data_IF_627004722124
#
_entry.id   IF_627004722124
#
_cell.length_a   1.000
_cell.length_b   1.000
_cell.length_c   1.000
_cell.angle_alpha   90.00
_cell.angle_beta   90.00
_cell.angle_gamma   90.00
#
_symmetry.space_group_name_H-M   'P 1'
#
loop_
_entity.id
_entity.type
_entity.pdbx_description
1 polymer ?
#
# COMPACT_ATOMS: atom_id res chain seq x y z
N UNK A 1 14.54 9.30 8.97
CA UNK A 1 15.31 7.87 9.64
C UNK A 1 14.31 6.86 9.97
N UNK A 2 12.91 6.72 9.48
CA UNK A 2 12.34 5.44 10.17
C UNK A 2 12.11 4.67 9.83
N UNK A 3 12.67 4.52 8.25
CA UNK A 3 12.12 3.23 6.57
C UNK A 3 13.40 2.43 7.39
N UNK A 4 14.27 2.47 7.82
CA UNK A 4 15.40 1.53 8.12
C UNK A 4 15.49 0.21 8.41
N UNK A 5 14.09 0.30 9.49
CA UNK A 5 13.91 -1.52 10.67
C UNK A 5 12.29 -1.30 10.55
N UNK A 6 11.78 -0.75 9.95
CA UNK A 6 10.25 -1.20 10.00
C UNK A 6 9.90 -2.13 9.09
N UNK A 7 9.24 -3.01 9.17
CA UNK A 7 8.54 -4.45 8.13
C UNK A 7 8.74 -4.00 6.71
N UNK A 8 7.97 -2.70 6.40
CA UNK A 8 7.51 -1.95 4.99
C UNK A 8 8.65 -1.84 4.75
N UNK A 9 10.01 -0.59 5.73
CA UNK A 9 10.91 -0.08 4.50
C UNK A 9 12.01 -1.05 4.27
N UNK A 10 11.81 -2.25 4.85
CA UNK A 10 12.93 -3.67 4.31
C UNK A 10 12.39 -4.13 3.06
N UNK A 11 11.01 -4.67 3.11
CA UNK A 11 10.09 -5.10 1.63
C UNK A 11 10.28 -3.89 0.82
N UNK A 12 10.10 -2.76 1.15
CA UNK A 12 9.77 -1.51 0.02
C UNK A 12 11.53 -1.34 -0.85
N UNK A 13 12.44 -1.77 -0.36
CA UNK A 13 13.73 -1.81 -0.68
C UNK A 13 13.71 -2.86 -1.53
N UNK A 14 13.44 -4.32 -1.56
CA UNK A 14 13.49 -5.26 -2.57
C UNK A 14 12.16 -5.14 -3.33
N UNK A 15 11.12 -4.47 -2.97
CA UNK A 15 10.15 -3.81 -4.32
C UNK A 15 10.66 -2.84 -5.36
N UNK A 16 11.45 -2.22 -4.55
CA UNK A 16 11.82 -1.04 -5.47
C UNK A 16 12.75 -0.95 -5.91
N UNK A 17 13.49 -2.16 -6.25
CA UNK A 17 14.50 -2.68 -7.27
C UNK A 17 14.58 -3.85 -8.15
N UNK A 18 13.41 -4.60 -7.40
CA UNK A 18 13.27 -5.82 -7.95
C UNK A 18 11.59 -6.43 -8.58
N UNK A 19 10.77 -5.39 -7.94
CA UNK A 19 9.58 -5.51 -8.32
C UNK A 19 8.87 -4.28 -9.31
N UNK A 20 9.11 -3.05 -8.86
CA UNK A 20 8.49 -2.12 -9.05
C UNK A 20 8.82 -1.88 -10.72
N UNK A 21 10.20 -1.44 -11.06
CA UNK A 21 10.87 -1.30 -11.96
C UNK A 21 10.95 -2.30 -13.21
N UNK A 22 11.02 -3.50 -12.99
CA UNK A 22 10.37 -4.20 -14.46
C UNK A 22 9.31 -4.48 -14.60
N UNK A 23 8.25 -4.16 -13.37
CA UNK A 23 6.49 -4.35 -13.85
C UNK A 23 6.11 -3.15 -14.21
N UNK A 24 6.42 -1.34 -14.14
CA UNK A 24 6.51 -0.51 -14.74
C UNK A 24 7.43 -0.41 -16.36
N UNK A 25 8.25 -1.06 -16.26
CA UNK A 25 9.22 -1.11 -17.80
C UNK A 25 8.07 -2.17 -18.40
N UNK A 26 7.61 -3.17 -18.21
CA UNK A 26 6.86 -4.41 -18.63
C UNK A 26 5.30 -3.50 -19.33
N UNK A 27 4.98 -2.63 -18.05
CA UNK A 27 3.60 -1.94 -18.57
C UNK A 27 4.13 -0.66 -19.86
N UNK A 28 5.08 -0.31 -19.33
CA UNK A 28 5.55 0.93 -20.71
C UNK A 28 5.44 0.24 -21.99
N UNK A 29 6.31 -1.31 -22.20
CA UNK A 29 5.80 -1.80 -23.22
C UNK A 29 4.71 -2.69 -23.97
N UNK A 30 3.90 -2.82 -22.88
CA UNK A 30 2.77 -3.57 -23.32
C UNK A 30 1.31 -3.04 -23.07
N UNK A 31 1.35 -1.42 -22.49
CA UNK A 31 0.27 -1.13 -21.89
C UNK A 31 0.50 0.22 -22.84
N UNK A 32 -0.68 0.77 -24.07
CA UNK A 32 -0.98 1.93 -25.01
C UNK A 32 -1.10 3.09 -23.98
N UNK A 33 -1.96 2.94 -23.17
CA UNK A 33 -2.14 3.88 -22.05
C UNK A 33 -0.99 4.14 -20.94
N UNK A 34 -0.29 3.39 -21.04
CA UNK A 34 0.59 3.75 -19.83
C UNK A 34 1.35 5.01 -19.49
N UNK A 35 2.20 5.74 -20.72
CA UNK A 35 2.13 7.44 -20.83
C UNK A 35 1.40 8.35 -20.73
N UNK A 36 0.03 8.02 -20.97
CA UNK A 36 -1.01 8.89 -20.53
C UNK A 36 -1.32 8.47 -19.18
N UNK A 37 -1.24 7.74 -18.16
CA UNK A 37 -1.55 7.57 -16.95
C UNK A 37 -0.57 7.95 -16.06
N UNK A 38 0.72 7.74 -16.54
CA UNK A 38 1.94 8.35 -15.21
C UNK A 38 2.09 9.52 -15.72
N UNK A 39 1.87 10.20 -16.70
CA UNK A 39 1.70 11.42 -17.17
C UNK A 39 0.55 12.19 -15.96
N UNK A 40 -0.39 11.41 -15.48
CA UNK A 40 -1.42 12.37 -14.59
C UNK A 40 -1.43 11.79 -13.07
N UNK A 41 0.05 11.00 -13.05
CA UNK A 41 0.48 11.19 -11.54
C UNK A 41 0.46 12.47 -10.87
N UNK A 42 0.31 12.78 -9.62
CA UNK A 42 0.75 13.68 -8.65
C UNK A 42 2.05 13.76 -8.69
N UNK A 43 2.85 14.97 -8.53
CA UNK A 43 3.73 15.29 -8.11
C UNK A 43 5.01 15.03 -8.99
N UNK A 44 6.10 14.54 -7.91
CA UNK A 44 7.43 13.88 -8.71
C UNK A 44 7.55 12.79 -9.65
N UNK A 45 5.88 11.89 -9.25
CA UNK A 45 5.44 10.70 -9.14
C UNK A 45 5.87 9.83 -11.26
N UNK A 46 5.78 10.76 -11.61
CA UNK A 46 5.81 11.18 -13.27
C UNK A 46 7.43 10.40 -13.83
N UNK A 47 8.15 11.76 -13.44
CA UNK A 47 9.91 11.40 -13.33
C UNK A 47 10.33 10.34 -12.09
N UNK A 48 10.28 10.20 -11.21
CA UNK A 48 10.32 9.02 -10.76
C UNK A 48 10.20 7.39 -11.50
N UNK A 49 9.22 7.41 -11.93
CA UNK A 49 8.22 6.07 -12.80
C UNK A 49 9.54 5.80 -13.97
N UNK A 50 9.38 7.00 -14.82
CA UNK A 50 10.05 7.36 -16.25
C UNK A 50 11.28 6.78 -16.04
N UNK A 51 12.15 7.64 -15.18
CA UNK A 51 13.98 7.68 -14.84
C UNK A 51 13.54 6.09 -14.17
N UNK A 52 12.99 5.38 -13.44
CA UNK A 52 13.39 4.13 -13.50
C UNK A 52 12.72 2.96 -14.95
N UNK A 53 11.82 3.36 -15.49
CA UNK A 53 11.64 2.55 -16.84
C UNK A 53 13.24 2.59 -17.95
N UNK A 54 13.76 4.51 -17.55
CA UNK A 54 14.90 4.63 -18.52
C UNK A 54 15.85 3.71 -17.78
N UNK A 55 16.25 3.71 -16.95
CA UNK A 55 17.62 2.99 -16.52
C UNK A 55 17.33 1.48 -16.88
N UNK A 56 16.02 0.57 -16.43
CA UNK A 56 15.99 -0.67 -16.30
C UNK A 56 15.97 -1.22 -18.30
N UNK A 57 15.50 -0.17 -18.89
CA UNK A 57 15.74 -0.37 -20.48
C UNK A 57 16.42 -0.09 -21.48
N UNK A 58 17.40 1.20 -20.44
CA UNK A 58 18.66 1.62 -21.23
C UNK A 58 20.15 1.92 -20.25
N UNK A 59 19.95 2.51 -19.57
CA UNK A 59 21.04 2.09 -19.15
C UNK A 59 22.07 1.21 -18.24
N UNK A 60 20.74 0.25 -17.50
CA UNK A 60 21.64 -0.34 -16.36
C UNK A 60 21.01 -1.88 -16.88
N UNK A 61 20.67 -1.76 -18.18
CA UNK A 61 20.43 -3.26 -18.67
C UNK A 61 21.48 -4.18 -18.67
N UNK A 62 21.32 -5.13 -18.28
CA UNK A 62 22.53 -6.02 -18.10
C UNK A 62 22.80 -6.88 -19.13
N UNK A 63 23.80 -6.72 -20.22
CA UNK A 63 23.83 -8.73 -20.60
C UNK A 63 24.60 -9.51 -20.55
N UNK A 64 25.75 -10.02 -19.30
CA UNK A 64 25.61 -10.71 -18.99
C UNK A 64 25.84 -10.63 -17.00
N UNK A 65 26.61 -12.13 -16.53
CA UNK A 65 26.32 -12.32 -15.46
C UNK A 65 27.24 -10.86 -14.54
N UNK A 66 28.24 -10.71 -15.35
CA UNK A 66 29.47 -9.73 -14.80
C UNK A 66 29.15 -8.71 -15.20
N UNK A 67 27.87 -8.21 -15.83
CA UNK A 67 27.20 -6.60 -15.54
C UNK A 67 26.41 -6.78 -14.13
N UNK A 68 25.46 -8.31 -13.80
CA UNK A 68 25.14 -7.62 -12.61
C UNK A 68 25.59 -8.07 -11.81
N UNK A 69 26.73 -8.40 -11.10
CA UNK A 69 27.87 -8.27 -10.32
C UNK A 69 28.21 -6.53 -10.39
N UNK A 70 28.24 -6.11 -11.56
CA UNK A 70 28.93 -4.89 -11.31
C UNK A 70 27.87 -4.02 -11.01
N UNK A 71 26.85 -3.58 -11.45
CA UNK A 71 25.44 -3.42 -11.19
C UNK A 71 25.38 -3.22 -9.53
N UNK A 72 25.28 -4.89 -8.88
CA UNK A 72 25.01 -5.01 -7.60
C UNK A 72 26.42 -3.93 -6.81
N UNK A 73 27.53 -3.76 -7.28
CA UNK A 73 28.68 -3.17 -6.38
C UNK A 73 28.48 -1.80 -6.81
N UNK A 74 27.82 -1.31 -7.79
CA UNK A 74 27.89 0.14 -7.66
C UNK A 74 26.48 0.65 -6.99
N UNK A 75 25.26 0.04 -6.93
CA UNK A 75 24.21 -0.17 -5.80
C UNK A 75 24.71 -0.29 -3.98
N UNK A 76 25.37 -0.87 -4.30
CA UNK A 76 26.29 -1.29 -2.81
C UNK A 76 26.78 0.23 -2.53
N UNK A 77 27.60 0.81 -3.48
CA UNK A 77 28.36 1.94 -3.21
C UNK A 77 27.58 3.43 -3.31
N UNK A 78 26.42 3.15 -3.98
CA UNK A 78 25.50 4.05 -3.52
C UNK A 78 24.65 4.48 -2.35
N UNK A 79 24.21 3.12 -1.86
CA UNK A 79 23.04 2.94 -0.93
C UNK A 79 23.91 3.25 0.58
N UNK A 80 25.26 2.87 0.93
CA UNK A 80 25.88 2.26 2.25
C UNK A 80 27.24 3.23 2.45
N UNK A 81 27.59 4.00 0.68
CA UNK A 81 28.42 4.86 0.97
C UNK A 81 28.13 6.50 0.63
N UNK A 82 28.09 6.05 -0.66
CA UNK A 82 27.43 7.37 -1.15
C UNK A 82 26.35 8.61 -0.61
N UNK A 83 25.36 7.93 -0.19
CA UNK A 83 24.06 8.88 -0.06
C UNK A 83 24.13 8.93 1.55
N UNK A 84 25.38 8.44 2.05
CA UNK A 84 25.57 8.55 3.97
C UNK A 84 26.60 10.05 3.54
N UNK A 85 27.73 9.66 2.22
CA UNK A 85 28.48 10.83 2.77
C UNK A 85 27.39 12.19 1.68
N UNK A 86 26.68 11.92 1.09
CA UNK A 86 25.66 13.00 0.75
C UNK A 86 25.16 13.50 1.95
N UNK A 87 24.39 12.42 2.53
CA UNK A 87 23.94 12.96 4.21
C UNK A 87 24.96 13.76 5.06
N UNK A 88 25.75 13.17 5.36
CA UNK A 88 26.55 13.69 6.47
C UNK A 88 27.25 15.27 5.46
N UNK A 89 27.33 15.65 3.94
CA UNK A 89 27.59 16.88 3.51
C UNK A 89 26.32 17.79 3.88
N UNK A 90 25.22 17.49 4.44
CA UNK A 90 24.37 17.94 4.42
C UNK A 90 23.58 18.11 6.02
N UNK A 91 24.44 17.52 6.60
CA UNK A 91 24.01 17.45 8.09
C UNK A 91 25.48 16.59 8.51
N UNK A 92 26.46 17.79 9.13
CA UNK A 92 27.72 17.73 9.50
C UNK A 92 27.48 17.42 10.90
N UNK A 93 28.60 16.15 11.51
CA UNK A 93 28.47 14.92 12.41
C UNK A 93 28.17 15.91 13.66
N UNK A 94 28.73 17.24 13.97
CA UNK A 94 28.85 18.25 14.69
C UNK A 94 27.97 19.41 14.95
N UNK A 95 26.86 19.29 13.71
CA UNK A 95 25.90 20.23 13.37
C UNK A 95 24.93 20.29 15.19
N UNK A 96 24.58 21.85 14.74
CA UNK A 96 23.59 22.00 15.93
C UNK A 96 22.77 22.37 15.43
N UNK A 97 21.36 22.28 15.89
CA UNK A 97 19.88 22.83 15.94
C UNK A 97 19.75 24.29 16.09
N UNK A 98 18.79 25.02 15.47
CA UNK A 98 18.29 26.25 15.98
C UNK A 98 18.69 26.56 17.90
N UNK A 99 18.11 25.26 18.39
CA UNK A 99 17.87 25.74 19.84
C UNK A 99 19.76 25.37 20.39
N UNK A 100 20.59 25.05 19.47
CA UNK A 100 22.24 24.44 20.22
C UNK A 100 22.18 23.67 20.66
N UNK A 101 21.32 22.48 20.94
CA UNK A 101 21.35 20.76 20.85
C UNK A 101 21.97 20.54 19.61
N UNK A 102 22.68 18.88 19.42
CA UNK A 102 23.44 18.24 18.45
C UNK A 102 21.99 18.04 17.82
N UNK A 103 22.48 18.06 16.34
CA UNK A 103 21.45 17.67 15.27
C UNK A 103 21.51 16.01 15.32
N UNK A 104 22.54 15.49 15.72
CA UNK A 104 22.72 13.82 15.80
C UNK A 104 22.04 13.54 17.41
N UNK A 105 21.17 13.67 17.99
CA UNK A 105 20.87 13.00 19.09
C UNK A 105 19.38 12.57 19.40
N UNK A 106 19.56 11.89 20.40
CA UNK A 106 17.97 11.21 20.35
C UNK A 106 17.61 9.97 19.60
N UNK A 107 16.49 10.14 18.82
CA UNK A 107 16.13 9.23 17.67
C UNK A 107 16.87 9.38 16.47
N UNK A 108 17.88 10.35 16.32
CA UNK A 108 18.73 10.70 15.28
C UNK A 108 19.69 10.07 15.64
N UNK A 109 20.60 8.72 14.97
CA UNK A 109 22.00 8.71 15.10
C UNK A 109 22.92 8.90 13.81
N UNK A 110 24.27 9.69 14.29
CA UNK A 110 25.11 10.16 13.32
C UNK A 110 25.62 8.90 12.80
N UNK A 111 25.22 8.80 11.33
CA UNK A 111 25.71 7.62 10.50
C UNK A 111 27.42 7.70 10.09
N UNK A 112 27.82 6.83 9.45
CA UNK A 112 29.22 6.56 8.41
C UNK A 112 29.05 5.94 7.32
N UNK A 113 30.15 6.29 6.45
CA UNK A 113 29.77 5.73 5.00
C UNK A 113 30.53 4.44 5.26
N UNK A 114 30.11 3.27 4.96
CA UNK A 114 31.27 1.76 4.83
C UNK A 114 31.72 1.73 3.40
N UNK A 115 33.26 1.29 3.51
CA UNK A 115 34.18 1.00 2.39
C UNK A 115 33.95 -0.44 2.26
N UNK A 116 33.95 -0.63 0.86
CA UNK A 116 33.66 -2.52 0.32
C UNK A 116 34.85 -2.85 0.57
N UNK A 117 34.66 -4.73 0.78
CA UNK A 117 36.01 -5.44 1.15
C UNK A 117 35.01 -6.86 0.71
N UNK A 118 35.91 -7.41 0.07
CA UNK A 118 35.54 -8.66 -0.65
C UNK A 118 35.86 -9.56 0.59
N UNK A 119 36.29 -9.08 1.86
CA UNK A 119 37.33 -10.53 2.70
C UNK A 119 35.92 -10.23 3.81
N UNK A 120 34.98 -9.22 3.39
CA UNK A 120 33.77 -9.38 4.68
C UNK A 120 32.83 -9.80 3.74
N UNK A 121 32.17 -11.02 4.65
CA UNK A 121 31.09 -11.99 4.43
C UNK A 121 29.59 -10.90 4.16
N UNK A 122 29.56 -10.03 4.95
CA UNK A 122 28.17 -9.43 4.99
C UNK A 122 27.85 -8.55 3.26
N UNK A 123 29.08 -8.00 2.98
CA UNK A 123 29.12 -7.37 1.63
C UNK A 123 29.32 -8.20 0.75
N UNK A 124 29.63 -9.17 0.89
CA UNK A 124 29.44 -10.38 -0.22
C UNK A 124 28.30 -10.78 -0.70
N UNK A 125 27.32 -11.10 0.94
CA UNK A 125 26.16 -11.53 0.88
C UNK A 125 25.25 -10.65 -0.07
N UNK A 126 25.35 -9.43 0.25
CA UNK A 126 24.95 -8.61 -0.57
C UNK A 126 24.66 -8.57 -1.61
N UNK A 127 25.94 -8.69 -2.38
CA UNK A 127 26.31 -8.80 -4.06
C UNK A 127 25.62 -9.98 -4.48
N UNK A 128 26.30 -11.12 -3.90
CA UNK A 128 25.92 -12.39 -4.73
C UNK A 128 24.31 -12.28 -4.55
N UNK A 129 23.72 -11.84 -3.60
CA UNK A 129 21.87 -11.83 -3.34
C UNK A 129 21.45 -10.85 -4.43
N UNK A 130 21.66 -9.85 -4.20
CA UNK A 130 21.11 -8.24 -5.45
C UNK A 130 22.07 -8.80 -6.61
N UNK A 131 22.69 -9.45 -6.83
CA UNK A 131 22.99 -9.28 -8.56
C UNK A 131 22.23 -10.65 -9.14
N UNK A 132 21.98 -11.83 -8.30
CA UNK A 132 21.33 -12.96 -8.56
C UNK A 132 19.90 -12.41 -8.96
N UNK A 133 19.05 -11.53 -7.74
CA UNK A 133 18.07 -10.82 -8.26
C UNK A 133 17.87 -10.19 -9.46
N UNK A 134 18.65 -9.61 -9.81
CA UNK A 134 18.90 -8.30 -11.23
C UNK A 134 19.35 -9.32 -11.80
N UNK A 135 19.89 -10.78 -12.19
CA UNK A 135 20.67 -11.28 -13.23
C UNK A 135 18.34 -12.34 -13.56
N UNK A 136 17.95 -12.06 -12.39
CA UNK A 136 16.77 -12.99 -12.52
C UNK A 136 15.86 -12.10 -13.16
N UNK A 137 15.59 -11.06 -12.97
CA UNK A 137 14.93 -9.87 -13.70
C UNK A 137 15.25 -10.11 -14.77
N UNK A 138 16.22 -9.82 -15.66
CA UNK A 138 16.32 -10.13 -16.57
C UNK A 138 16.90 -11.07 -18.01
N UNK A 139 16.30 -12.30 -17.24
CA UNK A 139 16.48 -13.71 -17.56
C UNK A 139 18.06 -13.92 -17.67
N UNK A 140 18.81 -13.70 -16.88
CA UNK A 140 20.26 -14.04 -17.16
C UNK A 140 20.59 -14.76 -16.29
N UNK A 141 21.47 -15.67 -16.57
CA UNK A 141 22.01 -17.25 -15.49
C UNK A 141 22.87 -16.26 -14.66
N UNK A 142 22.05 -16.89 -13.10
CA UNK A 142 23.16 -16.33 -12.10
C UNK A 142 24.33 -17.14 -11.29
N UNK A 143 24.74 -16.47 -10.48
CA UNK A 143 25.84 -17.87 -10.18
C UNK A 143 25.69 -17.56 -8.51
N UNK A 144 26.33 -18.70 -7.77
CA UNK A 144 26.82 -18.53 -6.33
C UNK A 144 28.48 -18.45 -6.05
N UNK A 145 28.91 -19.00 -6.93
CA UNK A 145 30.59 -19.32 -7.01
C UNK A 145 31.01 -17.68 -6.21
N UNK A 146 31.27 -17.28 -5.30
CA UNK A 146 31.93 -16.48 -4.26
C UNK A 146 33.75 -16.13 -5.21
N UNK A 147 34.15 -17.26 -5.33
CA UNK A 147 35.93 -17.09 -6.09
C UNK A 147 35.60 -16.09 -7.69
N UNK A 148 34.41 -16.58 -8.26
CA UNK A 148 34.20 -15.79 -9.50
C UNK A 148 33.79 -14.65 -9.27
N UNK A 149 32.82 -14.44 -8.64
CA UNK A 149 31.74 -13.09 -8.52
C UNK A 149 33.58 -11.70 -7.99
N UNK A 150 34.67 -12.90 -6.96
CA UNK A 150 35.12 -11.62 -6.36
C UNK A 150 36.15 -11.29 -7.93
N UNK A 151 36.68 -12.21 -8.82
CA UNK A 151 37.26 -11.88 -9.68
C UNK A 151 36.55 -10.80 -10.54
N UNK A 152 35.92 -10.98 -11.07
CA UNK A 152 34.44 -9.71 -11.46
C UNK A 152 34.92 -8.73 -10.91
N UNK A 153 34.63 -8.37 -9.48
CA UNK A 153 34.86 -7.42 -8.67
C UNK A 153 36.00 -6.74 -8.71
N UNK A 154 37.02 -7.33 -8.82
CA UNK A 154 38.49 -6.74 -9.18
C UNK A 154 38.47 -5.53 -10.60
N UNK A 155 37.81 -6.06 -11.63
CA UNK A 155 37.49 -5.47 -12.70
C UNK A 155 36.35 -4.02 -12.67
N UNK A 156 35.48 -4.37 -11.61
CA UNK A 156 34.53 -2.99 -11.32
C UNK A 156 34.73 -1.62 -11.45
N UNK A 157 34.64 -0.80 -11.87
CA UNK A 157 34.66 -0.01 -12.25
C UNK A 157 33.52 1.27 -11.42
N UNK A 158 34.18 1.64 -10.08
CA UNK A 158 33.57 2.28 -8.98
C UNK A 158 33.72 4.16 -8.89
N UNK A 159 32.35 4.67 -9.97
CA UNK A 159 32.56 5.61 -10.34
C UNK A 159 33.14 6.89 -8.75
N UNK A 160 33.77 7.63 -9.00
CA UNK A 160 34.29 8.69 -7.51
C UNK A 160 32.97 9.65 -7.18
N UNK A 161 32.51 9.59 -6.10
CA UNK A 161 31.64 10.62 -5.63
C UNK A 161 31.76 11.51 -5.17
N UNK A 162 31.51 12.76 -5.14
CA UNK A 162 31.27 14.36 -4.62
C UNK A 162 30.60 14.57 -4.14
N UNK A 163 30.10 14.79 -2.99
CA UNK A 163 28.73 15.63 -2.76
C UNK A 163 28.01 17.02 -3.76
N UNK A 164 27.04 16.98 -3.62
CA UNK A 164 26.44 18.05 -4.12
C UNK A 164 25.92 19.10 -3.09
N UNK A 165 26.25 20.21 -3.23
CA UNK A 165 25.62 21.84 -2.54
C UNK A 165 24.20 21.80 -3.45
N UNK A 166 23.42 22.01 -2.56
CA UNK A 166 22.08 22.45 -2.30
C UNK A 166 20.85 21.35 -2.89
N UNK A 167 21.56 19.97 -2.90
CA UNK A 167 20.29 18.59 -2.33
C UNK A 167 19.63 18.64 -0.93
N UNK A 168 18.54 18.70 -1.08
CA UNK A 168 17.68 19.43 -0.25
C UNK A 168 17.17 17.54 0.05
N UNK A 169 17.20 17.38 1.66
CA UNK A 169 17.07 16.35 2.80
C UNK A 169 15.94 16.95 3.39
N UNK A 170 14.83 16.70 3.76
CA UNK A 170 14.13 16.61 4.61
C UNK A 170 13.62 16.17 6.08
N UNK A 171 14.15 17.05 6.73
CA UNK A 171 14.25 16.32 8.27
C UNK A 171 12.97 15.64 9.15
N UNK A 172 11.63 16.09 8.89
CA UNK A 172 10.58 16.01 9.28
C UNK A 172 9.80 15.35 8.03
N UNK A 173 8.80 14.35 8.57
CA UNK A 173 7.65 13.73 7.61
C UNK A 173 6.91 14.75 6.84
N UNK A 174 6.37 16.28 8.11
CA UNK A 174 5.81 17.11 7.85
C UNK A 174 6.68 18.03 6.63
N UNK A 175 7.74 18.37 6.18
CA UNK A 175 8.43 19.08 5.29
C UNK A 175 8.25 18.33 4.34
N UNK A 176 8.53 16.67 4.20
CA UNK A 176 8.18 16.03 2.75
C UNK A 176 7.05 16.27 2.16
N UNK A 177 5.59 16.52 3.16
CA UNK A 177 4.48 16.40 2.78
C UNK A 177 4.45 17.55 2.06
N UNK A 178 5.06 18.70 2.81
CA UNK A 178 4.75 20.14 2.24
C UNK A 178 5.76 20.71 0.97
N UNK A 179 6.46 19.69 0.61
CA UNK A 179 6.98 20.04 -0.73
C UNK A 179 6.47 19.50 -1.79
N UNK A 180 5.72 20.95 -2.39
CA UNK A 180 5.12 20.60 -3.64
C UNK A 180 6.83 20.17 -4.53
N UNK A 181 7.15 18.92 -4.81
CA UNK A 181 8.32 19.23 -5.70
C UNK A 181 7.50 19.51 -6.84
N UNK A 182 8.63 20.62 -7.71
CA UNK A 182 8.34 21.01 -8.85
C UNK A 182 8.67 20.23 -9.54
N UNK A 183 7.83 19.88 -10.36
CA UNK A 183 7.76 18.53 -11.88
C UNK A 183 9.21 19.47 -12.38
N UNK A 184 10.11 18.48 -12.54
CA UNK A 184 11.33 18.69 -13.35
C UNK A 184 10.57 18.43 -14.75
N UNK A 185 10.26 19.61 -15.22
CA UNK A 185 9.60 19.48 -16.63
C UNK A 185 10.08 19.17 -17.41
N UNK A 186 12.07 19.74 -17.54
CA UNK A 186 12.47 19.41 -18.57
C UNK A 186 13.24 18.19 -18.39
N UNK A 187 13.87 17.37 -17.52
CA UNK A 187 13.88 16.34 -17.28
C UNK A 187 12.96 15.19 -17.39
N UNK A 188 11.89 15.41 -17.47
CA UNK A 188 10.78 14.84 -17.91
C UNK A 188 10.48 14.57 -19.96
N UNK A 189 10.53 15.87 -20.29
CA UNK A 189 10.89 15.83 -21.59
C UNK A 189 12.19 15.06 -22.37
N UNK A 190 12.78 15.79 -21.54
CA UNK A 190 14.22 14.46 -22.03
C UNK A 190 14.07 12.79 -22.11
N UNK A 191 13.14 12.53 -20.81
CA UNK A 191 13.15 11.21 -20.91
C UNK A 191 12.19 10.65 -21.84
N UNK A 192 10.79 11.47 -22.06
CA UNK A 192 10.50 11.14 -22.94
C UNK A 192 10.75 10.55 -24.39
N UNK A 193 11.74 11.59 -24.84
CA UNK A 193 12.63 11.57 -26.18
C UNK A 193 13.61 10.14 -25.90
N UNK A 194 14.48 9.93 -24.81
CA UNK A 194 15.02 9.15 -25.01
C UNK A 194 14.66 7.80 -24.57
N UNK A 195 13.64 7.33 -24.03
CA UNK A 195 12.62 6.15 -24.03
C UNK A 195 12.67 5.15 -25.44
N UNK A 196 13.04 3.78 -25.44
CA UNK A 196 12.87 3.02 -26.64
C UNK A 196 11.74 2.76 -27.00
N UNK A 197 11.15 3.05 -28.54
CA UNK A 197 9.97 2.82 -28.76
C UNK A 197 9.50 1.61 -28.54
N UNK A 198 8.07 1.13 -27.47
CA UNK A 198 8.15 -0.18 -27.55
C UNK A 198 7.92 -1.55 -28.68
N UNK A 199 7.43 -0.82 -29.55
CA UNK A 199 7.62 -1.91 -31.22
C UNK A 199 8.92 -1.81 -30.96
N UNK A 200 10.36 -1.86 -30.57
CA UNK A 200 11.66 -1.95 -30.95
C UNK A 200 12.26 -3.11 -30.13
N UNK A 201 11.95 -3.76 -29.01
CA UNK A 201 12.01 -3.87 -27.63
C UNK A 201 11.83 -4.97 -27.75
N UNK A 202 12.50 -6.63 -27.37
CA UNK A 202 12.10 -7.96 -27.28
C UNK A 202 12.78 -8.11 -25.37
N UNK A 203 12.76 -7.05 -24.70
CA UNK A 203 12.84 -7.30 -23.05
C UNK A 203 11.96 -8.11 -22.93
N UNK A 204 12.02 -9.18 -22.11
CA UNK A 204 10.98 -10.27 -20.86
C UNK A 204 11.63 -9.64 -19.98
N UNK A 205 11.03 -8.40 -18.98
CA UNK A 205 11.44 -8.06 -17.78
C UNK A 205 10.65 -9.28 -16.64
N UNK A 206 11.23 -9.61 -15.72
CA UNK A 206 10.52 -10.50 -14.72
C UNK A 206 10.35 -9.72 -13.17
N UNK A 207 9.34 -9.03 -13.18
CA UNK A 207 9.35 -8.78 -11.89
C UNK A 207 8.91 -9.58 -10.57
N UNK A 208 10.19 -9.74 -9.42
CA UNK A 208 9.60 -10.97 -8.49
C UNK A 208 9.22 -10.29 -7.32
N UNK A 209 8.08 -11.28 -7.07
CA UNK A 209 7.34 -11.31 -6.06
C UNK A 209 8.00 -11.71 -4.94
N UNK A 210 7.76 -10.93 -3.88
CA UNK A 210 8.58 -11.30 -2.19
C UNK A 210 7.93 -12.42 -2.02
N UNK A 211 8.64 -13.33 -2.03
CA UNK A 211 8.27 -15.06 -1.15
C UNK A 211 9.56 -15.01 0.11
N UNK A 212 9.16 -15.35 1.51
CA UNK A 212 9.95 -15.63 2.31
C UNK A 212 9.87 -16.64 2.65
N UNK A 213 9.43 -17.63 2.17
CA UNK A 213 9.08 -18.79 3.19
C UNK A 213 10.32 -20.10 1.96
N UNK A 214 10.79 -19.27 0.80
CA UNK A 214 11.24 -19.96 0.12
C UNK A 214 13.01 -19.91 0.44
N UNK A 215 13.72 -20.29 0.99
CA UNK A 215 15.37 -19.99 0.95
C UNK A 215 16.57 -19.77 -0.30
N UNK A 216 15.86 -20.29 -1.23
CA UNK A 216 16.60 -20.53 -2.47
C UNK A 216 16.55 -19.87 -3.07
N UNK A 217 15.72 -18.65 -3.10
CA UNK A 217 15.29 -17.51 -4.51
C UNK A 217 16.06 -16.34 -3.98
N UNK A 218 17.05 -16.08 -2.91
CA UNK A 218 18.03 -14.86 -2.36
C UNK A 218 17.38 -13.92 -1.86
N UNK A 219 15.90 -13.55 -1.92
CA UNK A 219 15.03 -12.60 -1.38
C UNK A 219 15.36 -12.37 0.06
N UNK A 220 14.99 -13.09 0.95
CA UNK A 220 15.72 -13.33 2.43
C UNK A 220 17.17 -12.77 2.82
N UNK A 221 18.16 -13.50 1.77
CA UNK A 221 19.60 -12.98 1.76
C UNK A 221 20.03 -11.60 1.17
N UNK A 222 19.13 -11.15 0.33
CA UNK A 222 18.98 -9.75 0.01
C UNK A 222 18.74 -8.65 1.63
N UNK A 223 17.54 -9.28 1.64
CA UNK A 223 16.80 -8.32 2.79
C UNK A 223 17.66 -8.20 4.05
N UNK A 224 18.90 -9.36 4.67
CA UNK A 224 19.34 -9.83 5.89
C UNK A 224 20.62 -8.88 5.68
N UNK A 225 20.92 -8.71 3.89
CA UNK A 225 22.17 -8.37 4.00
C UNK A 225 22.10 -6.79 3.90
N UNK A 226 21.19 -6.17 3.12
CA UNK A 226 20.65 -4.79 2.97
C UNK A 226 20.33 -4.32 4.18
N UNK A 227 19.82 -4.72 5.23
CA UNK A 227 19.01 -4.62 6.79
C UNK A 227 20.74 -4.04 7.76
N UNK A 228 21.46 -5.49 7.52
CA UNK A 228 22.18 -5.16 8.42
C UNK A 228 23.45 -4.71 8.09
N UNK A 229 24.10 -4.01 6.45
CA UNK A 229 24.87 -3.36 6.24
C UNK A 229 24.11 -1.78 6.54
N UNK A 230 22.81 -1.27 6.76
CA UNK A 230 21.99 0.03 6.73
C UNK A 230 22.15 -0.17 8.62
N UNK A 231 22.60 -1.19 9.11
CA UNK A 231 22.40 -1.58 10.64
C UNK A 231 23.62 -0.70 11.03
N UNK A 232 24.92 -1.28 10.32
CA UNK A 232 26.16 -0.67 10.37
C UNK A 232 26.31 0.70 10.27
N UNK A 233 25.82 1.03 9.13
CA UNK A 233 25.97 2.39 9.00
C UNK A 233 25.46 3.70 10.02
N UNK A 234 25.01 3.16 10.80
CA UNK A 234 24.25 3.85 12.53
C UNK A 234 24.00 3.08 13.18
N UNK A 235 25.54 2.16 13.27
CA UNK A 235 25.80 1.51 14.67
C UNK A 235 24.45 0.82 15.46
N UNK A 236 24.03 0.66 14.89
CA UNK A 236 22.97 -0.60 14.79
C UNK A 236 23.08 -1.79 15.33
N UNK A 237 22.69 -2.62 16.26
CA UNK A 237 23.42 -4.12 16.74
C UNK A 237 22.08 -5.02 14.88
N UNK A 238 23.60 -5.85 14.51
CA UNK A 238 22.97 -6.67 13.48
C UNK A 238 21.64 -7.74 13.63
N UNK A 239 20.73 -8.05 12.83
CA UNK A 239 19.69 -9.02 13.12
C UNK A 239 19.98 -10.37 12.24
N UNK A 240 19.68 -11.12 13.00
CA UNK A 240 20.02 -12.70 12.24
C UNK A 240 18.72 -12.97 11.48
N UNK A 241 18.76 -13.68 10.41
CA UNK A 241 18.12 -14.38 9.28
C UNK A 241 16.20 -14.73 10.07
N UNK A 242 16.53 -15.23 11.13
CA UNK A 242 15.14 -15.30 11.57
C UNK A 242 14.24 -14.58 12.31
N UNK A 243 14.79 -13.52 13.14
CA UNK A 243 14.34 -12.39 13.35
C UNK A 243 14.43 -11.56 12.01
N UNK A 244 14.54 -10.62 11.08
CA UNK A 244 14.56 -10.45 9.73
C UNK A 244 13.19 -10.47 9.33
N UNK A 245 13.42 -12.58 9.03
CA UNK A 245 12.36 -13.13 8.41
C UNK A 245 10.95 -12.87 8.77
N UNK A 246 11.30 -12.59 10.84
CA UNK A 246 10.20 -12.42 11.17
C UNK A 246 9.45 -11.05 11.02
N UNK A 247 9.89 -9.97 10.97
CA UNK A 247 10.33 -8.44 10.87
C UNK A 247 9.75 -8.23 9.47
N UNK A 248 10.13 -8.77 8.46
CA UNK A 248 10.19 -8.09 7.04
C UNK A 248 8.88 -8.96 6.32
N UNK A 249 8.75 -10.29 7.14
CA UNK A 249 7.20 -11.45 6.47
C UNK A 249 6.14 -10.88 6.87
N UNK A 250 6.05 -9.65 8.22
CA UNK A 250 5.00 -9.68 8.96
C UNK A 250 4.76 -10.39 9.49
N UNK A 251 5.38 -11.87 9.60
CA UNK A 251 4.80 -13.20 10.62
C UNK A 251 4.29 -13.13 11.86
N UNK A 252 3.17 -13.30 11.65
CA UNK A 252 1.93 -13.55 12.70
C UNK A 252 2.31 -14.96 13.91
N UNK A 253 3.37 -14.29 15.43
CA UNK A 253 3.33 -16.00 15.83
C UNK A 253 1.85 -16.33 16.22
N UNK A 254 1.93 -18.09 15.93
CA UNK A 254 0.83 -18.49 15.73
C UNK A 254 1.64 -20.44 16.12
N UNK A 255 0.90 -21.12 17.57
CA UNK A 255 1.29 -22.37 17.77
C UNK A 255 -0.37 -22.66 18.42
N UNK A 256 -0.55 -24.32 18.02
CA UNK A 256 -1.85 -24.89 17.93
C UNK A 256 -2.53 -24.73 19.66
N UNK A 257 -1.66 -24.92 20.05
CA UNK A 257 -2.54 -24.92 21.65
C UNK A 257 -3.52 -23.24 22.20
N UNK A 258 -3.23 -22.40 21.49
CA UNK A 258 -4.08 -21.20 21.70
C UNK A 258 -4.92 -21.12 20.17
N UNK A 259 -4.69 -21.89 19.06
CA UNK A 259 -5.62 -22.21 17.90
C UNK A 259 -7.01 -23.20 19.06
N UNK A 260 -6.51 -24.12 19.38
CA UNK A 260 -7.26 -25.29 20.02
C UNK A 260 -8.25 -24.57 20.86
N UNK A 261 -7.78 -23.74 21.84
CA UNK A 261 -8.19 -23.07 23.17
C UNK A 261 -9.42 -22.38 22.91
N UNK A 262 -9.08 -21.70 21.46
CA UNK A 262 -9.95 -20.40 21.28
C UNK A 262 -11.02 -21.09 20.46
N UNK A 263 -11.20 -21.94 19.73
CA UNK A 263 -11.71 -22.67 18.57
C UNK A 263 -12.78 -23.64 19.74
N UNK A 264 -12.44 -24.39 20.62
CA UNK A 264 -13.48 -24.48 21.82
C UNK A 264 -14.25 -24.04 22.62
N UNK A 265 -13.51 -22.14 22.71
CA UNK A 265 -14.64 -21.32 23.46
C UNK A 265 -15.59 -20.84 22.36
N UNK A 266 -15.21 -20.87 21.04
CA UNK A 266 -16.32 -20.73 19.85
C UNK A 266 -17.33 -21.81 20.02
N UNK A 267 -16.74 -22.89 20.02
CA UNK A 267 -17.53 -24.05 19.82
C UNK A 267 -18.87 -23.95 21.22
N UNK A 268 -18.43 -23.52 22.16
CA UNK A 268 -19.44 -23.31 22.90
C UNK A 268 -20.26 -22.13 23.44
N UNK A 269 -19.47 -20.50 22.65
CA UNK A 269 -20.74 -19.92 22.34
C UNK A 269 -21.96 -20.19 20.67
N UNK A 270 -21.12 -20.74 19.91
CA UNK A 270 -21.78 -22.01 19.19
C UNK A 270 -23.60 -22.46 19.43
N UNK A 271 -22.89 -23.33 20.49
CA UNK A 271 -24.51 -23.96 21.05
C UNK A 271 -25.39 -23.22 21.49
N UNK A 272 -25.09 -22.00 22.24
CA UNK A 272 -25.84 -20.82 22.33
C UNK A 272 -26.93 -19.82 21.04
N UNK A 273 -25.92 -20.09 20.15
CA UNK A 273 -26.71 -19.25 18.90
C UNK A 273 -27.76 -20.89 18.29
N UNK A 274 -27.70 -21.73 18.20
CA UNK A 274 -28.51 -23.28 17.56
C UNK A 274 -29.47 -23.50 19.06
N UNK A 275 -29.19 -22.92 20.33
CA UNK A 275 -30.31 -22.97 21.32
C UNK A 275 -31.04 -21.82 21.12
N UNK A 276 -30.80 -20.81 20.00
CA UNK A 276 -31.82 -19.31 20.01
C UNK A 276 -32.00 -18.71 21.26
N UNK A 277 -30.21 -18.47 21.77
CA UNK A 277 -30.19 -17.67 23.10
C UNK A 277 -30.63 -16.08 23.03
N UNK A 278 -31.62 -15.27 23.37
CA UNK A 278 -32.08 -14.27 23.06
C UNK A 278 -31.43 -12.87 24.16
N UNK A 279 -30.47 -13.61 25.04
CA UNK A 279 -30.35 -12.40 26.08
C UNK A 279 -28.75 -12.53 25.91
N UNK A 280 -28.45 -11.30 26.31
CA UNK A 280 -27.16 -10.76 25.83
C UNK A 280 -26.16 -11.66 26.94
N UNK A 281 -26.65 -11.42 28.16
CA UNK A 281 -25.58 -12.48 29.51
C UNK A 281 -25.52 -13.34 29.36
N UNK A 282 -25.91 -14.47 28.57
CA UNK A 282 -25.96 -15.61 27.97
C UNK A 282 -24.76 -15.75 27.08
N UNK A 283 -24.38 -14.65 26.16
CA UNK A 283 -22.91 -14.77 25.29
C UNK A 283 -21.93 -14.17 26.29
N UNK A 284 -20.87 -14.53 25.98
CA UNK A 284 -19.26 -14.49 26.41
C UNK A 284 -18.22 -14.48 25.01
N UNK A 285 -17.71 -12.59 25.33
CA UNK A 285 -16.79 -12.61 24.75
C UNK A 285 -15.52 -13.13 25.13
N UNK A 286 -14.86 -14.26 24.79
CA UNK A 286 -13.31 -14.43 25.56
C UNK A 286 -12.38 -13.87 24.75
N UNK A 287 -11.23 -13.55 25.89
CA UNK A 287 -10.11 -12.90 26.29
C UNK A 287 -8.95 -13.91 26.95
N UNK A 288 -7.56 -14.25 26.49
CA UNK A 288 -6.90 -14.83 26.76
C UNK A 288 -5.44 -15.20 26.30
N UNK A 289 -4.54 -14.89 27.28
CA UNK A 289 -3.07 -14.86 27.21
C UNK A 289 -2.14 -16.45 28.32
N UNK A 290 -2.32 -17.46 27.27
CA UNK A 290 -1.78 -18.40 27.57
C UNK A 290 -0.34 -18.50 28.15
N UNK A 291 0.52 -17.33 28.37
CA UNK A 291 1.94 -16.67 29.13
C UNK A 291 1.68 -16.66 30.54
N UNK A 292 0.29 -15.92 30.50
CA UNK A 292 0.29 -15.12 32.10
C UNK A 292 -1.08 -16.22 32.59
N UNK A 293 -1.31 -17.72 32.24
CA UNK A 293 -2.82 -18.29 32.14
C UNK A 293 -3.58 -17.63 32.44
N UNK A 294 -3.71 -16.14 31.70
CA UNK A 294 -5.09 -14.99 32.01
C UNK A 294 -6.05 -15.71 30.84
N UNK A 295 -7.44 -15.88 31.69
CA UNK A 295 -8.80 -16.23 30.94
C UNK A 295 -9.76 -14.82 31.42
N UNK A 296 -10.60 -14.23 30.44
CA UNK A 296 -11.28 -13.25 30.94
C UNK A 296 -12.21 -13.10 30.09
N UNK A 297 -13.94 -13.18 30.18
CA UNK A 297 -14.85 -13.13 30.12
C UNK A 297 -15.81 -11.83 30.19
N UNK A 298 -16.12 -11.25 29.12
CA UNK A 298 -17.07 -10.27 28.73
C UNK A 298 -18.06 -10.66 28.53
N UNK A 299 -19.77 -9.45 28.92
CA UNK A 299 -20.36 -9.53 27.84
C UNK A 299 -20.33 -8.72 27.01
N UNK A 300 -20.97 -9.53 25.61
CA UNK A 300 -21.48 -8.42 24.73
C UNK A 300 -21.63 -7.15 24.83
N UNK A 301 -21.11 -6.07 23.82
CA UNK A 301 -21.93 -4.82 23.66
C UNK A 301 -23.06 -4.82 23.05
N UNK A 302 -24.09 -4.37 23.97
CA UNK A 302 -25.37 -4.35 23.34
C UNK A 302 -25.58 -3.04 21.76
N UNK A 303 -26.49 -3.13 21.10
CA UNK A 303 -26.10 -2.45 19.66
C UNK A 303 -26.44 -1.43 20.24
N UNK A 304 -25.92 -0.37 20.04
CA UNK A 304 -26.08 1.30 20.21
C UNK A 304 -27.72 1.48 19.27
N UNK A 305 -28.60 2.10 20.45
CA UNK A 305 -29.97 2.56 19.93
C UNK A 305 -30.27 3.86 19.15
N UNK A 306 -30.21 4.31 18.40
CA UNK A 306 -30.48 5.73 17.49
C UNK A 306 -32.36 5.62 17.39
N UNK A 307 -32.48 7.11 17.31
CA UNK A 307 -33.91 7.35 17.37
C UNK A 307 -34.00 8.74 16.11
N UNK A 308 -35.25 8.22 15.60
CA UNK A 308 -35.54 9.40 14.16
C UNK A 308 -37.14 9.83 15.04
N UNK A 309 -37.97 10.35 14.66
CA UNK A 309 -38.96 10.76 15.31
C UNK A 309 -39.20 9.67 16.62
N UNK A 310 -40.43 8.44 16.77
CA UNK A 310 -40.33 7.85 17.66
C UNK A 310 -40.01 6.14 17.74
N UNK A 311 -39.09 6.30 16.44
CA UNK A 311 -38.85 5.23 15.97
C UNK A 311 -37.43 4.91 16.32
N UNK A 312 -37.21 3.71 17.09
CA UNK A 312 -35.77 3.34 17.47
C UNK A 312 -35.28 2.61 16.63
N UNK A 313 -33.85 2.54 16.22
CA UNK A 313 -33.20 1.63 15.62
C UNK A 313 -31.72 1.35 15.68
N UNK A 314 -31.65 0.28 15.58
CA UNK A 314 -29.82 -0.08 15.19
C UNK A 314 -29.23 -1.05 14.68
N UNK A 315 -28.17 -0.88 14.10
CA UNK A 315 -27.17 -1.16 13.46
C UNK A 315 -27.51 -2.75 12.38
N UNK A 316 -28.79 -3.16 12.86
CA UNK A 316 -29.23 -4.54 12.76
C UNK A 316 -30.40 -4.19 11.33
N UNK A 317 -31.22 -2.73 11.92
CA UNK A 317 -32.24 -2.75 11.30
C UNK A 317 -31.60 -1.88 9.74
N UNK A 318 -33.05 -1.70 8.92
CA UNK A 318 -32.67 -1.37 7.80
C UNK A 318 -33.91 -0.90 7.06
N UNK A 319 -34.08 0.00 5.81
CA UNK A 319 -35.35 -0.05 4.90
C UNK A 319 -35.52 -1.13 4.47
N UNK A 320 -36.15 -1.73 4.01
CA UNK A 320 -36.69 -2.99 2.89
C UNK A 320 -37.32 -2.31 1.65
N UNK A 321 -36.67 -1.65 0.81
CA UNK A 321 -37.40 -1.52 -0.49
C UNK A 321 -37.52 -2.01 -1.84
N UNK A 322 -38.45 -2.61 -1.75
CA UNK A 322 -38.75 -3.29 -3.71
C UNK A 322 -38.42 -2.29 -4.92
N UNK A 323 -37.76 -2.52 -5.50
CA UNK A 323 -37.30 -1.87 -6.44
C UNK A 323 -38.24 -1.97 -7.72
N UNK A 324 -38.73 -3.27 -8.10
CA UNK A 324 -39.63 -3.77 -8.89
C UNK A 324 -41.04 -3.31 -8.23
N UNK A 325 -41.64 -2.21 -9.06
CA UNK A 325 -43.31 -1.55 -8.67
C UNK A 325 -44.13 -2.67 -9.12
N UNK A 326 -45.53 -2.68 -9.01
CA UNK A 326 -46.56 -3.57 -9.36
C UNK A 326 -47.00 -3.58 -10.74
N UNK A 327 -46.23 -2.64 -11.68
CA UNK A 327 -46.48 -2.24 -12.44
C UNK A 327 -45.36 -2.99 -13.70
N UNK A 328 -44.00 -3.52 -13.18
CA UNK A 328 -42.66 -4.50 -13.83
C UNK A 328 -41.96 -3.23 -14.23
N UNK A 329 -42.43 -1.99 -14.02
CA UNK A 329 -41.09 -0.99 -14.08
C UNK A 329 -40.65 -0.61 -12.82
N UNK A 330 -39.08 -0.64 -13.25
CA UNK A 330 -38.41 -0.43 -11.74
C UNK A 330 -38.58 1.26 -11.18
N UNK A 331 -38.28 1.40 -9.92
CA UNK A 331 -38.58 2.35 -9.53
C UNK A 331 -37.46 3.54 -9.56
N UNK A 332 -37.91 4.78 -9.85
CA UNK A 332 -37.00 5.95 -10.15
C UNK A 332 -36.71 6.82 -9.16
N UNK A 333 -35.66 7.42 -9.43
CA UNK A 333 -34.94 8.40 -8.30
C UNK A 333 -36.34 9.36 -7.43
N UNK A 334 -37.19 9.89 -8.24
CA UNK A 334 -38.19 10.47 -7.98
C UNK A 334 -39.12 9.67 -7.15
N UNK A 335 -39.75 8.64 -7.64
CA UNK A 335 -40.15 7.74 -6.87
C UNK A 335 -39.75 7.37 -5.04
N UNK A 336 -38.54 7.09 -5.64
CA UNK A 336 -37.55 6.61 -4.54
C UNK A 336 -37.64 7.72 -3.59
N UNK A 337 -37.11 8.98 -3.54
CA UNK A 337 -37.39 9.96 -2.73
C UNK A 337 -38.87 10.60 -2.03
N UNK A 338 -40.06 10.25 -3.36
CA UNK A 338 -41.16 10.26 -2.73
C UNK A 338 -41.74 9.48 -1.35
N UNK A 339 -40.97 8.22 -1.76
CA UNK A 339 -41.60 6.97 -0.53
C UNK A 339 -41.42 7.36 0.64
N UNK A 340 -39.85 7.31 0.76
CA UNK A 340 -39.01 8.46 2.00
C UNK A 340 -40.09 9.43 2.32
N UNK A 341 -40.40 10.55 1.77
CA UNK A 341 -40.96 11.73 1.94
C UNK A 341 -42.21 11.47 2.47
N UNK A 342 -43.40 10.44 2.09
CA UNK A 342 -44.27 9.94 1.96
C UNK A 342 -44.77 9.20 2.63
N UNK A 343 -44.18 8.18 2.86
CA UNK A 343 -44.13 6.74 4.15
C UNK A 343 -43.43 6.94 4.63
N UNK A 344 -42.07 7.19 5.24
CA UNK A 344 -41.32 7.70 6.53
C UNK A 344 -41.24 9.13 6.97
N UNK A 345 -41.88 9.94 6.40
CA UNK A 345 -41.82 11.45 6.30
C UNK A 345 -40.51 12.01 6.41
N UNK A 346 -39.16 11.50 6.00
CA UNK A 346 -38.10 11.54 5.42
C UNK A 346 -37.81 12.56 4.37
N UNK A 347 -37.45 13.59 4.53
CA UNK A 347 -36.98 14.24 3.06
C UNK A 347 -35.37 13.95 2.97
N UNK A 348 -35.00 12.83 2.14
CA UNK A 348 -33.69 12.90 1.81
C UNK A 348 -32.72 14.14 1.04
N UNK A 349 -32.15 14.49 1.92
CA UNK A 349 -31.12 15.43 1.25
C UNK A 349 -29.46 14.61 0.41
N UNK A 350 -28.89 13.32 1.10
CA UNK A 350 -28.38 12.87 0.22
C UNK A 350 -28.45 11.43 0.39
N UNK A 351 -28.24 10.68 -1.03
CA UNK A 351 -28.15 9.56 -0.98
C UNK A 351 -27.21 8.66 -2.01
N UNK A 352 -26.54 7.73 -1.48
CA UNK A 352 -25.25 7.27 -1.95
C UNK A 352 -25.05 5.63 -1.93
N UNK A 353 -24.26 5.16 -2.67
CA UNK A 353 -24.26 3.47 -3.09
C UNK A 353 -22.24 3.68 -2.96
N UNK A 354 -22.15 2.94 -2.16
CA UNK A 354 -21.12 2.76 -1.61
C UNK A 354 -19.86 4.22 -2.05
N UNK A 355 -18.98 4.34 -2.74
CA UNK A 355 -18.33 6.13 -2.97
C UNK A 355 -19.33 6.72 -3.76
N UNK A 356 -20.23 6.20 -4.66
CA UNK A 356 -20.94 7.02 -5.83
C UNK A 356 -21.97 7.80 -4.83
N UNK A 357 -21.93 9.33 -5.00
CA UNK A 357 -23.12 10.08 -4.64
C UNK A 357 -23.92 9.90 -5.65
N UNK A 358 -25.31 9.62 -5.35
CA UNK A 358 -25.94 9.55 -6.58
C UNK A 358 -27.02 10.79 -6.68
N UNK A 359 -28.16 11.46 -5.95
CA UNK A 359 -28.04 12.57 -5.50
C UNK A 359 -27.70 13.58 -4.40
N UNK A 360 -27.92 14.40 -4.48
CA UNK A 360 -27.95 15.63 -3.22
C UNK A 360 -28.45 16.68 -3.29
N UNK A 361 -29.38 17.20 -2.39
CA UNK A 361 -29.58 18.48 -2.57
C UNK A 361 -29.21 19.89 -3.26
N UNK A 362 -27.82 19.88 -2.84
CA UNK A 362 -26.95 21.08 -3.77
C UNK A 362 -26.54 20.41 -5.11
N UNK A 363 -27.31 19.55 -5.48
CA UNK A 363 -26.77 18.73 -7.02
C UNK A 363 -27.57 20.73 -8.22
N UNK A 364 -26.74 20.58 -8.76
CA UNK A 364 -26.81 21.44 -10.33
C UNK A 364 -28.25 21.25 -10.92
N UNK A 365 -29.17 21.89 -11.00
CA UNK A 365 -30.17 21.48 -11.25
C UNK A 365 -30.84 21.09 -12.37
N UNK A 366 -29.86 20.98 -13.71
CA UNK A 366 -29.43 20.56 -14.79
C UNK A 366 -28.98 18.74 -14.62
N UNK A 367 -28.34 18.34 -13.82
CA UNK A 367 -27.80 17.20 -13.59
C UNK A 367 -29.20 16.72 -12.47
N UNK A 368 -29.91 17.35 -11.64
CA UNK A 368 -30.96 16.67 -10.87
C UNK A 368 -31.95 16.47 -12.04
N UNK A 369 -33.06 17.05 -12.93
CA UNK A 369 -33.29 16.88 -14.03
C UNK A 369 -32.79 15.83 -14.86
N UNK A 370 -31.72 15.47 -15.31
CA UNK A 370 -31.12 14.34 -15.85
C UNK A 370 -31.75 12.96 -15.13
N UNK A 371 -31.54 12.95 -13.91
CA UNK A 371 -31.68 11.51 -12.53
C UNK A 371 -32.76 11.53 -12.36
N UNK A 372 -33.99 12.17 -12.12
CA UNK A 372 -35.01 11.83 -11.32
C UNK A 372 -35.72 11.16 -11.83
N UNK A 373 -35.61 10.94 -13.06
CA UNK A 373 -36.62 9.75 -13.82
C UNK A 373 -36.02 8.82 -14.31
N UNK A 374 -34.83 8.36 -13.57
CA UNK A 374 -34.09 7.40 -14.40
C UNK A 374 -34.30 6.58 -13.15
N UNK A 375 -34.32 5.29 -13.56
CA UNK A 375 -34.47 3.70 -12.77
C UNK A 375 -32.82 3.94 -11.73
N UNK A 376 -33.30 3.54 -10.41
CA UNK A 376 -31.91 3.22 -9.49
C UNK A 376 -30.81 2.97 -9.77
N UNK A 377 -31.33 1.68 -10.51
CA UNK A 377 -29.91 0.61 -11.25
C UNK A 377 -29.40 1.49 -12.34
N UNK A 378 -29.71 2.28 -12.98
CA UNK A 378 -29.34 2.99 -13.99
C UNK A 378 -28.51 4.20 -13.68
N UNK A 379 -28.64 4.70 -12.67
CA UNK A 379 -28.09 5.65 -12.35
C UNK A 379 -27.20 5.42 -11.41
N UNK A 380 -27.13 4.86 -10.87
CA UNK A 380 -25.91 3.24 -10.22
C UNK A 380 -24.83 3.13 -11.36
N UNK A 381 -25.42 3.02 -11.92
CA UNK A 381 -24.72 2.34 -13.77
C UNK A 381 -24.04 3.43 -14.31
N UNK A 382 -24.50 4.96 -14.23
CA UNK A 382 -23.96 6.00 -14.93
C UNK A 382 -23.13 6.51 -14.17
N UNK A 383 -23.52 6.82 -12.86
CA UNK A 383 -22.22 7.52 -12.02
C UNK A 383 -21.27 6.60 -11.66
N UNK A 384 -21.54 5.11 -11.10
CA UNK A 384 -20.16 4.65 -10.64
C UNK A 384 -19.03 3.95 -12.33
N UNK A 385 -20.15 4.32 -13.67
CA UNK A 385 -19.23 4.03 -14.54
C UNK A 385 -19.10 2.38 -14.95
N UNK A 386 -19.83 1.58 -13.89
CA UNK A 386 -19.60 0.27 -13.75
C UNK A 386 -21.06 -0.33 -14.05
N UNK A 387 -21.17 -1.16 -15.21
CA UNK A 387 -22.60 -2.17 -15.35
C UNK A 387 -22.70 -3.21 -14.08
N UNK A 388 -23.71 -3.08 -13.25
CA UNK A 388 -24.43 -4.12 -12.41
C UNK A 388 -24.45 -5.01 -13.08
N UNK A 389 -23.66 -6.61 -12.22
CA UNK A 389 -23.80 -7.96 -12.90
C UNK A 389 -24.94 -8.11 -12.97
N UNK A 390 -25.37 -9.25 -13.44
CA UNK A 390 -26.55 -10.13 -13.25
C UNK A 390 -26.71 -11.04 -12.51
N UNK A 391 -25.90 -11.35 -11.08
CA UNK A 391 -26.18 -11.98 -10.05
C UNK A 391 -26.08 -10.77 -8.98
N UNK A 392 -26.11 -9.35 -9.28
CA UNK A 392 -26.75 -8.84 -8.08
C UNK A 392 -27.85 -8.92 -7.65
N UNK A 393 -28.79 -9.06 -6.34
CA UNK A 393 -30.18 -9.13 -5.97
C UNK A 393 -30.70 -7.84 -5.69
N UNK A 394 -29.76 -7.24 -4.19
CA UNK A 394 -30.34 -6.02 -3.92
C UNK A 394 -28.64 -5.28 -3.93
N UNK A 395 -28.97 -3.94 -3.56
CA UNK A 395 -28.32 -2.75 -3.74
C UNK A 395 -28.25 -2.42 -2.33
N UNK A 396 -27.15 -1.38 -2.02
CA UNK A 396 -27.21 -0.80 -0.39
C UNK A 396 -27.19 0.21 -0.75
N UNK A 397 -28.18 1.38 0.13
CA UNK A 397 -28.15 2.51 -0.02
C UNK A 397 -27.82 2.86 0.92
N UNK A 398 -27.48 4.29 1.04
CA UNK A 398 -26.89 4.91 2.95
C UNK A 398 -27.45 6.91 2.10
N UNK A 399 -28.53 7.08 3.25
CA UNK A 399 -28.94 7.67 3.39
C UNK A 399 -28.23 9.42 4.40
N UNK A 400 -28.08 10.47 3.71
CA UNK A 400 -28.96 11.71 4.68
C UNK A 400 -30.32 12.11 5.04
N UNK A 401 -31.00 12.62 5.60
CA UNK A 401 -32.22 12.77 5.45
C UNK A 401 -32.37 14.05 7.06
N UNK A 402 -33.44 14.82 5.85
CA UNK A 402 -33.82 15.92 7.55
C UNK A 402 -35.35 15.16 7.93
N UNK A 403 -35.42 15.31 9.33
CA UNK A 403 -37.03 15.26 9.87
C UNK A 403 -38.11 16.38 9.33
N UNK A 404 -38.81 15.96 9.71
CA UNK A 404 -40.00 17.17 9.56
C UNK A 404 -39.52 18.69 10.03
N UNK A 405 -38.72 18.74 10.66
CA UNK A 405 -38.74 20.36 11.67
C UNK A 405 -37.09 20.44 10.69
N UNK A 406 -37.23 20.06 9.51
CA UNK A 406 -36.02 20.08 8.87
C UNK A 406 -34.37 20.30 9.72
N UNK A 407 -34.51 19.04 10.59
CA UNK A 407 -33.39 18.68 11.35
C UNK A 407 -32.47 17.35 10.60
N UNK A 408 -31.21 17.62 10.35
CA UNK A 408 -30.45 16.27 9.95
C UNK A 408 -30.59 15.28 10.82
N UNK A 409 -30.98 14.23 10.32
CA UNK A 409 -31.11 12.38 11.24
C UNK A 409 -30.99 11.83 10.96
N UNK A 410 -30.09 11.12 11.53
CA UNK A 410 -29.26 9.13 10.96
C UNK A 410 -30.37 8.44 11.60
N UNK A 411 -30.35 7.89 10.06
CA UNK A 411 -31.45 6.15 9.63
C UNK A 411 -30.83 5.19 9.26
N UNK A 412 -31.67 4.17 9.42
CA UNK A 412 -30.71 2.82 8.98
C UNK A 412 -30.59 3.19 7.40
N UNK A 413 -29.69 2.28 7.05
CA UNK A 413 -29.21 2.23 6.16
C UNK A 413 -30.35 1.58 4.61
N UNK A 414 -30.66 1.63 3.51
CA UNK A 414 -31.80 1.04 2.63
C UNK A 414 -31.44 -0.55 2.29
N UNK A 415 -31.72 -1.13 2.08
CA UNK A 415 -31.61 -2.94 1.44
C UNK A 415 -32.55 -2.31 0.12
N UNK A 416 -32.17 -2.43 -1.24
CA UNK A 416 -32.74 -1.93 -2.16
C UNK A 416 -32.87 -3.21 -3.37
N UNK A 417 -34.02 -4.23 -3.19
CA UNK A 417 -34.32 -5.05 -3.43
C UNK A 417 -34.10 -5.13 -5.29
N UNK A 418 -33.75 -5.44 -5.98
CA UNK A 418 -33.84 -5.27 -7.58
C UNK A 418 -34.65 -6.09 -8.32
N UNK A 419 -34.83 -7.19 -7.65
CA UNK A 419 -35.66 -8.78 -7.91
C UNK A 419 -35.12 -9.88 -7.34
#
# INVERSE_FOLDING_TARGET
MPFAFSPSGLVMSFEGLFKQPPENSMQYLTDPKFMERTLKLPGAQPVEVLEAVYKSLVTDCPHSWADCVAWARNHWQCQYNNNIRQLLHNFPPDQLTSSGAPFWSGPKRCPHPLEFSTSNELHMDYVVAAANLFAQTYGVQGSTDRAGVIKILQDVKVPVFTPRSGVKIHVSDQELQNSHASVDDSRLEELKTQLPSPESSQFKLCAIDFEKDDDTNFHMDFIVAASNLRAENYDIPPTDRHKSKLIAGKIIPAIATTTAAVVGLVCLELFKIIQGHKKLESYKNGFMNLALPFFGFSEPIAAPKHKYYEIEWTLWDRFEVTGLQPSGEEMTLRQFLDHFKNEHKLEITMLSQGVSMLYSFFMPAAKLKERLDLPMTEIVTKVSKKKLGKHVKALVFELCCNDLSDEDVEVPYVRYTIR
#
